data_IF_580810297922
#
_entry.id   IF_580810297922
#
_cell.length_a   1.000
_cell.length_b   1.000
_cell.length_c   1.000
_cell.angle_alpha   90.00
_cell.angle_beta   90.00
_cell.angle_gamma   90.00
#
_symmetry.space_group_name_H-M   'P 1'
#
loop_
_entity.id
_entity.type
_entity.pdbx_description
1 polymer ?
#
# COMPACT_ATOMS: atom_id res chain seq x y z
N UNK A 1 -7.38 -2.97 18.32
CA UNK A 1 -7.67 -1.62 17.81
C UNK A 1 -8.49 -2.02 16.86
N UNK A 2 -9.32 -1.39 16.74
CA UNK A 2 -9.94 -1.32 14.81
C UNK A 2 -9.67 -0.88 13.57
N UNK A 3 -8.76 -1.53 13.19
CA UNK A 3 -7.82 -0.66 11.67
C UNK A 3 -8.71 0.15 11.27
N UNK A 4 -9.78 -0.03 10.63
CA UNK A 4 -10.42 0.87 9.59
C UNK A 4 -10.62 2.30 10.61
N UNK A 5 -10.70 2.47 11.97
CA UNK A 5 -10.88 3.57 12.22
C UNK A 5 -9.62 4.30 12.16
N UNK A 6 -8.11 3.47 12.46
CA UNK A 6 -7.10 4.55 11.94
C UNK A 6 -7.18 4.46 10.48
N UNK A 7 -7.11 4.07 9.46
CA UNK A 7 -7.72 4.06 8.25
C UNK A 7 -8.47 5.49 7.65
N UNK A 8 -9.59 5.30 8.29
CA UNK A 8 -10.41 6.33 8.17
C UNK A 8 -10.17 7.61 9.05
N UNK A 9 -8.96 7.83 10.01
CA UNK A 9 -8.87 9.14 10.72
C UNK A 9 -6.98 9.36 9.71
N UNK A 10 -6.68 8.58 9.06
CA UNK A 10 -5.44 8.36 8.07
C UNK A 10 -5.95 9.74 6.88
N UNK A 11 -7.19 8.82 6.42
CA UNK A 11 -7.60 9.61 5.33
C UNK A 11 -8.42 11.24 5.32
N UNK A 12 -9.04 11.29 6.86
CA UNK A 12 -9.59 12.51 6.96
C UNK A 12 -7.75 13.55 6.97
N UNK A 13 -6.98 13.09 7.64
CA UNK A 13 -5.89 14.02 7.94
C UNK A 13 -5.38 14.21 6.26
N UNK A 14 -5.18 13.05 5.87
CA UNK A 14 -4.12 13.26 4.24
C UNK A 14 -5.15 14.13 3.16
N UNK A 15 -6.09 13.93 3.36
CA UNK A 15 -7.22 14.97 2.26
C UNK A 15 -7.78 15.90 2.40
N UNK A 16 -7.35 16.87 3.83
CA UNK A 16 -8.09 17.55 4.74
C UNK A 16 -9.57 17.58 4.52
N UNK A 17 -10.03 16.64 4.89
CA UNK A 17 -11.74 16.59 4.86
C UNK A 17 -12.32 16.95 5.75
N UNK A 18 -11.90 17.35 7.23
CA UNK A 18 -12.56 18.22 8.21
C UNK A 18 -13.77 17.68 8.79
N UNK A 19 -13.66 16.45 8.73
CA UNK A 19 -14.53 15.21 9.57
C UNK A 19 -14.03 15.23 10.71
N UNK A 20 -15.20 14.92 11.54
CA UNK A 20 -14.82 14.31 13.09
C UNK A 20 -13.90 13.37 13.40
N UNK A 21 -12.83 13.42 14.66
CA UNK A 21 -11.98 13.02 14.57
C UNK A 21 -12.71 11.90 15.55
N UNK A 22 -12.50 10.71 15.14
CA UNK A 22 -12.65 9.10 15.90
C UNK A 22 -11.95 8.53 16.77
N UNK A 23 -12.03 8.16 17.93
CA UNK A 23 -10.99 7.20 18.82
C UNK A 23 -10.32 6.31 17.77
N UNK A 24 -9.10 6.48 17.71
CA UNK A 24 -8.13 5.11 16.79
C UNK A 24 -7.14 4.08 18.37
N UNK A 25 -7.70 4.28 19.51
CA UNK A 25 -7.57 3.19 20.51
C UNK A 25 -5.76 3.11 20.54
N UNK A 26 -5.71 4.54 22.23
CA UNK A 26 -4.12 4.40 22.21
C UNK A 26 -3.17 5.54 21.78
N UNK A 27 -3.56 5.51 20.68
CA UNK A 27 -2.85 6.37 19.14
C UNK A 27 -3.93 7.87 19.55
N UNK A 28 -3.41 9.04 18.82
CA UNK A 28 -3.47 9.84 17.87
C UNK A 28 -2.44 10.42 16.96
N UNK A 29 -3.40 11.20 15.73
CA UNK A 29 -2.54 11.80 14.61
C UNK A 29 -2.25 12.97 15.01
N UNK A 30 -0.56 13.43 15.05
CA UNK A 30 -0.08 14.96 15.10
C UNK A 30 0.32 15.10 13.87
N UNK A 31 0.37 16.52 13.88
CA UNK A 31 1.28 16.97 12.73
C UNK A 31 2.83 17.71 12.54
N UNK A 32 3.32 17.27 11.66
CA UNK A 32 4.45 17.41 11.89
C UNK A 32 5.01 18.98 11.45
N UNK A 33 6.10 19.16 11.61
CA UNK A 33 6.59 20.79 11.09
C UNK A 33 6.93 20.30 9.69
N UNK A 34 6.85 19.44 9.14
CA UNK A 34 7.29 19.58 7.41
C UNK A 34 5.99 19.34 6.76
N UNK A 35 4.72 19.66 7.27
CA UNK A 35 3.62 19.56 7.24
C UNK A 35 3.05 18.22 6.74
N UNK A 36 3.58 17.10 7.29
CA UNK A 36 3.15 15.91 7.19
C UNK A 36 2.00 15.45 8.45
N UNK A 37 2.09 14.09 8.76
CA UNK A 37 1.37 13.69 9.87
C UNK A 37 1.66 12.27 10.69
N UNK A 38 2.01 12.41 11.44
CA UNK A 38 2.52 10.87 12.23
C UNK A 38 1.46 10.62 13.39
N UNK A 39 1.73 8.67 13.67
CA UNK A 39 1.15 8.06 14.95
C UNK A 39 1.51 8.54 16.17
N UNK A 40 1.21 9.14 17.21
CA UNK A 40 1.68 8.57 18.24
C UNK A 40 0.99 8.47 19.17
N UNK A 41 1.33 8.04 20.14
CA UNK A 41 0.78 7.67 21.46
C UNK A 41 -0.18 8.70 22.31
N UNK A 42 -1.57 8.51 22.51
CA UNK A 42 -2.60 9.05 23.04
C UNK A 42 -2.28 9.99 24.19
N UNK A 43 -1.43 9.81 24.94
CA UNK A 43 -1.29 10.35 26.17
C UNK A 43 0.33 10.89 25.63
N UNK A 44 0.99 11.41 24.54
CA UNK A 44 2.54 11.38 24.90
C UNK A 44 2.71 11.42 23.46
N UNK A 45 3.02 12.91 22.84
CA UNK A 45 3.35 13.75 21.80
C UNK A 45 5.06 13.80 21.22
N UNK A 46 5.80 13.49 22.23
CA UNK A 46 7.04 13.24 21.83
C UNK A 46 7.83 12.70 21.11
N UNK A 47 7.25 10.81 21.10
CA UNK A 47 7.93 10.35 19.84
C UNK A 47 6.47 9.36 18.75
N UNK A 48 6.64 9.87 18.02
CA UNK A 48 6.14 8.82 16.94
C UNK A 48 6.12 7.54 17.38
N UNK A 49 5.42 6.84 16.51
CA UNK A 49 4.85 5.54 16.39
C UNK A 49 6.17 4.51 15.61
N UNK A 50 6.32 5.42 14.41
CA UNK A 50 7.37 5.07 13.31
C UNK A 50 9.00 5.30 13.86
N UNK A 51 8.90 6.56 15.03
CA UNK A 51 10.20 6.47 15.33
C UNK A 51 10.86 5.98 16.39
N UNK A 52 10.42 5.10 17.23
CA UNK A 52 10.84 4.17 18.58
C UNK A 52 11.92 3.11 17.88
N UNK A 53 11.71 2.74 16.61
CA UNK A 53 12.53 1.60 15.96
C UNK A 53 13.96 1.87 14.89
N UNK A 54 13.52 3.27 14.87
CA UNK A 54 14.82 3.93 14.14
C UNK A 54 16.53 3.86 14.40
N UNK A 55 16.15 4.39 15.81
CA UNK A 55 17.34 4.19 16.60
C UNK A 55 18.06 2.73 16.59
N UNK A 56 16.89 1.71 16.90
CA UNK A 56 17.60 0.16 16.66
C UNK A 56 17.78 -0.62 15.49
N UNK A 57 17.88 0.64 14.25
CA UNK A 57 18.76 0.00 12.95
C UNK A 57 19.58 -1.00 13.41
N UNK A 58 19.58 -2.15 12.19
CA UNK A 58 20.60 -2.63 12.49
C UNK A 58 22.29 -1.97 12.01
N UNK A 59 23.14 -2.02 12.13
CA UNK A 59 24.25 -1.78 11.26
C UNK A 59 24.37 -2.29 9.90
N UNK A 60 24.19 -1.37 8.84
CA UNK A 60 24.52 -1.57 7.58
C UNK A 60 26.07 -2.59 7.26
N UNK A 61 25.66 -3.85 6.43
CA UNK A 61 26.83 -4.83 7.06
C UNK A 61 27.14 -5.22 5.19
N UNK A 62 26.31 -3.98 4.28
CA UNK A 62 27.32 -3.78 3.16
C UNK A 62 28.77 -3.00 3.36
N UNK A 63 28.76 -2.09 4.60
CA UNK A 63 30.09 -0.97 4.64
C UNK A 63 30.80 -1.90 5.23
N UNK A 64 30.46 -3.36 5.73
CA UNK A 64 31.83 -3.91 6.47
C UNK A 64 32.18 -5.15 5.43
N UNK A 65 33.20 -5.51 5.09
CA UNK A 65 33.88 -6.69 4.67
C UNK A 65 33.25 -7.90 5.13
N UNK A 66 33.28 -8.27 6.43
CA UNK A 66 32.91 -9.08 7.31
C UNK A 66 32.56 -8.40 8.96
N UNK A 67 31.04 -8.92 8.39
CA UNK A 67 30.78 -8.53 9.42
C UNK A 67 31.01 -9.57 11.24
N UNK A 68 30.98 -8.62 11.84
CA UNK A 68 31.46 -9.55 13.41
C UNK A 68 30.79 -9.73 14.45
N UNK A 69 29.55 -9.00 14.12
CA UNK A 69 28.20 -9.10 15.34
C UNK A 69 26.98 -10.15 14.85
N UNK A 70 26.49 -10.63 16.22
CA UNK A 70 25.33 -11.24 15.70
C UNK A 70 23.98 -10.41 15.66
N UNK A 71 22.75 -10.89 14.79
CA UNK A 71 21.82 -10.26 15.10
C UNK A 71 21.40 -10.36 16.41
N UNK A 72 20.43 -8.88 16.84
CA UNK A 72 19.88 -8.96 18.12
C UNK A 72 19.09 -10.41 18.55
N UNK A 73 18.28 -11.19 17.29
CA UNK A 73 17.12 -12.45 17.80
C UNK A 73 17.99 -13.44 17.18
N UNK A 74 19.29 -13.56 17.27
CA UNK A 74 19.86 -14.83 17.42
C UNK A 74 19.95 -15.87 17.74
N UNK A 75 19.34 -15.65 18.97
CA UNK A 75 19.28 -16.78 20.24
C UNK A 75 17.98 -17.60 20.22
N UNK A 76 16.78 -16.78 19.28
CA UNK A 76 15.26 -17.32 18.85
C UNK A 76 15.78 -17.69 17.60
N UNK A 77 16.69 -17.09 16.23
CA UNK A 77 16.33 -17.62 14.93
C UNK A 77 17.77 -17.66 14.53
N UNK A 78 18.67 -18.58 15.15
CA UNK A 78 20.01 -19.09 14.89
C UNK A 78 20.53 -19.34 13.52
N UNK A 79 19.23 -19.41 12.39
CA UNK A 79 19.31 -19.49 11.06
C UNK A 79 19.65 -17.91 10.14
N UNK A 80 19.26 -16.67 11.37
CA UNK A 80 19.25 -15.43 10.52
C UNK A 80 20.54 -15.15 10.64
N UNK A 81 21.27 -14.34 9.90
CA UNK A 81 22.81 -13.50 9.78
C UNK A 81 21.98 -12.06 9.30
N UNK A 82 23.38 -11.26 9.80
CA UNK A 82 23.27 -9.80 9.69
C UNK A 82 22.72 -9.01 8.77
N UNK A 83 22.76 -9.88 7.52
CA UNK A 83 21.85 -9.31 6.64
C UNK A 83 20.03 -9.62 6.37
N UNK A 84 19.54 -11.08 6.55
CA UNK A 84 18.73 -11.52 7.19
C UNK A 84 17.69 -10.29 7.87
N UNK A 85 18.85 -9.53 9.07
CA UNK A 85 18.26 -8.77 10.26
C UNK A 85 18.02 -7.33 9.45
N UNK A 86 18.71 -6.90 8.55
CA UNK A 86 18.34 -5.85 7.53
C UNK A 86 17.14 -5.84 7.06
N UNK A 87 17.05 -7.28 6.43
CA UNK A 87 15.66 -7.41 5.21
C UNK A 87 14.72 -7.06 6.58
N UNK A 88 14.55 -8.29 7.49
CA UNK A 88 13.42 -7.74 8.40
C UNK A 88 13.27 -6.34 9.25
N UNK A 89 14.41 -5.95 9.77
CA UNK A 89 13.92 -4.37 9.70
C UNK A 89 13.54 -3.49 8.63
N UNK A 90 13.81 -3.65 7.68
CA UNK A 90 12.80 -2.93 6.31
C UNK A 90 11.39 -3.10 6.49
N UNK A 91 11.17 -4.47 6.60
CA UNK A 91 9.97 -4.44 6.31
C UNK A 91 8.81 -4.12 7.83
N UNK A 92 9.62 -4.51 8.75
CA UNK A 92 8.88 -4.10 9.78
C UNK A 92 8.83 -2.46 9.74
N UNK A 93 10.01 -1.54 9.23
CA UNK A 93 9.91 -0.17 8.85
C UNK A 93 8.87 -0.13 7.51
N UNK A 94 8.48 -0.80 6.33
CA UNK A 94 7.91 -0.78 5.51
C UNK A 94 6.61 -1.01 6.18
N UNK A 95 5.89 -1.76 7.31
CA UNK A 95 4.49 -1.56 7.72
C UNK A 95 3.88 -0.99 8.83
N UNK A 96 5.58 -0.61 9.03
CA UNK A 96 4.97 0.99 10.82
C UNK A 96 4.99 2.01 9.69
N UNK A 97 5.47 2.21 8.73
CA UNK A 97 5.38 3.47 7.73
C UNK A 97 3.93 3.81 6.75
N UNK A 98 3.14 2.63 7.15
CA UNK A 98 1.60 2.57 6.59
C UNK A 98 1.28 3.87 7.62
N UNK A 99 1.02 4.17 8.14
CA UNK A 99 0.46 5.07 9.38
C UNK A 99 0.94 6.32 8.96
N UNK A 100 2.02 6.33 8.53
CA UNK A 100 2.90 7.72 7.64
C UNK A 100 1.81 8.65 7.18
N UNK A 101 1.78 10.14 7.23
CA UNK A 101 1.02 10.41 6.44
C UNK A 101 2.64 11.93 5.61
N UNK A 102 3.08 11.76 4.73
CA UNK A 102 4.63 12.31 4.51
C UNK A 102 3.51 13.55 3.03
N UNK A 103 4.22 14.98 3.37
CA UNK A 103 3.71 15.73 2.53
C UNK A 103 3.73 15.19 0.96
N UNK A 104 3.36 15.28 0.32
CA UNK A 104 3.00 15.00 -1.26
C UNK A 104 3.88 16.37 -2.00
N UNK A 105 4.82 15.78 -2.91
CA UNK A 105 5.41 16.28 -3.68
C UNK A 105 5.87 15.44 -5.20
N UNK A 106 6.24 16.04 -6.20
CA UNK A 106 6.18 15.40 -7.41
C UNK A 106 7.08 14.01 -7.30
N UNK A 107 8.37 14.22 -6.30
CA UNK A 107 9.41 12.73 -6.02
C UNK A 107 8.22 12.29 -5.51
N UNK A 108 7.76 11.93 -4.51
CA UNK A 108 7.05 10.73 -3.55
C UNK A 108 5.39 10.13 -4.25
N UNK A 109 4.69 11.58 -4.93
CA UNK A 109 3.87 11.15 -5.37
C UNK A 109 3.00 9.89 -5.71
N UNK A 110 4.03 9.13 -6.30
CA UNK A 110 3.82 7.91 -7.07
C UNK A 110 3.99 7.06 -5.99
N UNK A 111 5.17 6.78 -5.35
CA UNK A 111 5.28 6.08 -4.49
C UNK A 111 4.22 6.41 -3.32
N UNK A 112 3.68 7.10 -2.93
CA UNK A 112 2.89 7.38 -1.87
C UNK A 112 1.88 6.48 -1.99
N UNK A 113 1.09 6.96 -3.37
CA UNK A 113 -0.17 6.73 -4.06
C UNK A 113 -0.22 4.97 -4.13
N UNK A 114 1.06 4.37 -4.85
CA UNK A 114 0.92 2.83 -5.13
C UNK A 114 1.31 2.30 -3.75
N UNK A 115 1.75 2.69 -2.39
CA UNK A 115 2.07 2.37 -1.12
C UNK A 115 0.12 2.05 -0.70
N UNK A 116 -0.26 3.23 -0.50
CA UNK A 116 -1.55 3.15 0.16
C UNK A 116 -2.70 2.10 -0.93
N UNK A 117 -2.40 2.56 -2.34
CA UNK A 117 -3.77 1.62 -2.70
C UNK A 117 -2.84 -0.20 -2.51
N UNK A 118 -1.57 -0.13 -2.73
CA UNK A 118 -1.47 -1.99 -2.69
C UNK A 118 -1.29 -2.41 -1.51
N UNK A 119 -1.90 -1.64 -0.26
CA UNK A 119 -1.92 -2.03 1.53
C UNK A 119 -3.79 -2.08 1.02
N UNK A 120 -4.43 -1.07 0.64
CA UNK A 120 -5.53 -1.23 0.56
C UNK A 120 -6.01 -2.73 -0.19
N UNK A 121 -5.92 -2.76 -1.69
CA UNK A 121 -6.05 -3.81 -2.22
C UNK A 121 -5.87 -4.99 -1.32
N UNK A 122 -4.14 -4.95 -0.57
CA UNK A 122 -4.25 -6.82 -0.01
C UNK A 122 -4.89 -7.03 1.29
N UNK A 123 -5.59 -5.75 1.73
CA UNK A 123 -6.79 -6.13 2.38
C UNK A 123 -7.75 -6.51 2.10
N UNK A 124 -8.47 -6.89 0.97
CA UNK A 124 -9.45 -7.17 0.24
C UNK A 124 -8.99 -8.32 -0.60
N UNK A 125 -8.41 -8.91 -0.91
CA UNK A 125 -8.00 -9.72 -2.27
C UNK A 125 -8.37 -10.91 -1.76
N UNK A 126 -8.13 -11.22 0.09
CA UNK A 126 -8.95 -12.73 -0.12
C UNK A 126 -10.38 -12.67 0.63
N UNK A 127 -11.37 -11.61 0.25
CA UNK A 127 -12.89 -11.82 0.36
C UNK A 127 -13.14 -11.65 -1.51
N UNK A 128 -12.27 -11.88 -2.22
CA UNK A 128 -12.46 -11.72 -3.41
C UNK A 128 -13.11 -13.30 -4.14
N UNK A 129 -14.27 -13.31 -4.76
CA UNK A 129 -14.86 -14.42 -4.81
C UNK A 129 -14.77 -14.67 -6.40
N UNK A 130 -14.78 -14.03 -7.20
CA UNK A 130 -15.01 -14.10 -8.60
C UNK A 130 -13.18 -14.20 -9.44
N UNK A 131 -12.07 -14.22 -8.33
CA UNK A 131 -10.65 -14.49 -8.87
C UNK A 131 -10.51 -16.38 -8.24
N UNK A 132 -9.86 -16.91 -9.35
CA UNK A 132 -9.65 -18.02 -8.42
C UNK A 132 -8.20 -18.03 -7.76
N UNK A 133 -7.79 -19.27 -7.49
CA UNK A 133 -6.80 -19.44 -6.38
C UNK A 133 -5.30 -18.53 -6.63
N UNK A 134 -5.53 -19.00 -8.51
CA UNK A 134 -4.19 -18.64 -9.20
C UNK A 134 -4.28 -16.98 -8.65
N UNK A 135 -4.98 -16.14 -9.42
CA UNK A 135 -5.29 -15.23 -10.07
C UNK A 135 -5.21 -14.41 -9.25
N UNK A 136 -5.47 -14.72 -7.26
CA UNK A 136 -5.47 -14.35 -6.17
C UNK A 136 -4.01 -14.55 -5.89
N UNK A 137 -3.27 -14.92 -6.53
CA UNK A 137 -1.70 -15.50 -5.83
C UNK A 137 -0.82 -14.32 -6.99
N UNK A 138 -1.44 -14.49 -8.08
CA UNK A 138 -0.50 -13.04 -9.24
C UNK A 138 -1.15 -11.87 -8.78
N UNK A 139 -2.28 -11.61 -8.07
CA UNK A 139 -2.38 -10.13 -7.56
C UNK A 139 -1.86 -9.65 -6.11
N UNK A 140 -1.69 -10.43 -5.27
CA UNK A 140 -1.23 -10.92 -4.12
C UNK A 140 -0.24 -10.39 -4.01
N UNK A 141 1.00 -11.14 -4.96
CA UNK A 141 2.67 -10.66 -5.04
C UNK A 141 2.76 -9.74 -5.65
N UNK A 142 1.90 -9.39 -6.67
CA UNK A 142 1.52 -8.00 -7.50
C UNK A 142 2.06 -6.83 -6.36
N UNK A 143 0.86 -6.63 -5.96
CA UNK A 143 0.20 -5.96 -4.83
C UNK A 143 1.70 -5.72 -3.94
N UNK A 144 2.03 -6.60 -2.60
CA UNK A 144 2.97 -7.19 -1.94
C UNK A 144 4.35 -6.39 -2.46
N UNK A 145 4.35 -6.96 -3.84
CA UNK A 145 5.56 -6.24 -4.58
C UNK A 145 5.85 -4.76 -4.80
N UNK A 146 4.40 -4.08 -4.93
CA UNK A 146 4.18 -2.58 -4.64
C UNK A 146 4.44 -1.77 -3.25
N UNK A 147 4.29 -2.38 -3.14
CA UNK A 147 3.59 -2.43 -1.16
C UNK A 147 5.56 -2.10 -0.89
N UNK A 148 6.04 -2.94 -1.02
CA UNK A 148 7.56 -2.81 -0.52
C UNK A 148 8.41 -1.71 -1.56
N UNK A 149 8.29 -1.84 -2.79
CA UNK A 149 8.91 -1.05 -4.11
C UNK A 149 8.15 0.34 -4.02
N UNK A 150 7.50 1.14 -3.25
CA UNK A 150 7.02 2.27 -2.52
C UNK A 150 8.36 2.56 -1.39
N UNK A 151 9.46 1.86 -0.95
CA UNK A 151 10.24 2.22 -0.11
C UNK A 151 11.74 2.24 -1.10
N UNK A 152 12.80 3.39 -0.75
CA UNK A 152 13.88 2.28 -1.51
C UNK A 152 14.41 1.17 -0.89
N UNK A 153 14.91 0.66 -1.78
CA UNK A 153 14.91 -0.86 -1.48
C UNK A 153 16.11 -1.21 -2.51
N UNK A 154 16.97 -2.59 -2.28
CA UNK A 154 17.56 -2.96 -3.20
C UNK A 154 16.86 -4.47 -3.79
N UNK A 155 17.41 -4.89 -4.70
CA UNK A 155 16.56 -5.95 -5.39
C UNK A 155 16.68 -7.42 -4.48
N UNK A 156 17.16 -7.90 -3.58
CA UNK A 156 17.59 -8.70 -2.70
C UNK A 156 16.05 -8.45 -1.81
N UNK A 157 16.44 -7.79 -1.57
CA UNK A 157 15.53 -7.18 -0.17
C UNK A 157 13.61 -7.54 -0.38
N UNK A 158 14.16 -6.73 -1.87
CA UNK A 158 12.39 -6.46 -2.61
C UNK A 158 11.79 -8.27 -2.87
N UNK A 159 12.39 -9.27 -2.74
CA UNK A 159 12.02 -10.86 -3.30
C UNK A 159 12.38 -11.38 -2.03
N UNK A 160 12.84 -11.03 -0.42
CA UNK A 160 13.90 -11.96 0.04
C UNK A 160 11.93 -12.07 1.04
N UNK A 161 11.03 -11.83 0.60
CA UNK A 161 9.73 -12.27 1.17
C UNK A 161 8.68 -12.87 0.43
N UNK A 162 7.65 -14.04 0.79
CA UNK A 162 7.23 -14.66 0.14
C UNK A 162 5.94 -15.21 1.16
N UNK A 163 4.09 -15.20 0.11
CA UNK A 163 2.95 -15.74 0.87
C UNK A 163 3.22 -17.00 0.72
N UNK A 164 2.96 -18.00 1.81
CA UNK A 164 2.97 -19.24 1.62
C UNK A 164 1.42 -19.64 2.56
N UNK A 165 0.51 -19.98 1.53
CA UNK A 165 -0.90 -19.71 2.03
C UNK A 165 -0.96 -17.92 1.78
N UNK A 166 -1.67 -17.86 3.26
CA UNK A 166 -2.12 -16.51 3.56
C UNK A 166 -0.69 -15.98 4.74
N UNK A 167 0.19 -16.52 4.89
CA UNK A 167 1.32 -16.38 5.86
C UNK A 167 2.26 -15.42 5.21
N UNK A 168 2.41 -14.53 6.04
CA UNK A 168 3.80 -14.08 4.65
C UNK A 168 5.20 -14.51 5.19
N UNK A 169 6.52 -15.32 4.85
CA UNK A 169 7.37 -15.67 5.49
C UNK A 169 8.65 -15.17 4.76
N UNK A 170 9.67 -15.17 5.46
CA UNK A 170 11.01 -15.00 5.29
C UNK A 170 11.45 -16.13 4.05
N UNK A 171 11.85 -15.85 2.69
CA UNK A 171 11.99 -17.04 1.87
C UNK A 171 13.45 -17.40 2.12
N UNK A 172 14.40 -16.97 2.42
CA UNK A 172 15.42 -17.54 2.91
C UNK A 172 15.68 -18.68 3.91
N UNK A 173 15.11 -18.07 4.98
CA UNK A 173 15.21 -18.86 6.63
C UNK A 173 13.49 -19.20 7.24
N UNK A 174 12.78 -19.33 6.25
CA UNK A 174 11.14 -20.20 6.51
C UNK A 174 10.75 -19.37 7.84
N UNK A 175 11.32 -18.20 8.29
CA UNK A 175 10.90 -17.48 9.73
C UNK A 175 9.40 -16.80 9.39
N UNK A 176 8.26 -16.77 9.57
CA UNK A 176 6.97 -16.35 9.86
C UNK A 176 6.96 -15.06 10.35
N UNK A 177 6.76 -14.05 9.46
CA UNK A 177 6.99 -12.60 10.01
C UNK A 177 5.70 -12.16 10.80
N UNK A 178 4.86 -13.20 11.39
CA UNK A 178 3.83 -12.69 12.15
C UNK A 178 4.94 -12.91 13.69
N UNK A 179 5.54 -13.88 13.55
CA UNK A 179 6.41 -14.66 14.64
C UNK A 179 7.56 -14.08 15.08
N UNK A 180 8.53 -13.59 14.06
CA UNK A 180 9.43 -12.51 13.76
C UNK A 180 9.12 -11.09 14.70
N UNK A 181 7.44 -10.27 14.03
CA UNK A 181 7.57 -9.30 14.81
C UNK A 181 6.70 -9.57 16.35
N UNK A 182 6.57 -10.40 17.12
CA UNK A 182 6.10 -10.91 18.45
C UNK A 182 7.66 -11.09 18.67
N UNK A 183 8.65 -11.83 18.46
CA UNK A 183 9.80 -11.89 19.16
C UNK A 183 10.43 -10.30 19.42
N UNK A 184 10.75 -9.95 18.16
CA UNK A 184 11.03 -8.51 18.14
C UNK A 184 10.62 -7.49 19.15
N UNK A 185 9.07 -7.08 19.57
CA UNK A 185 8.41 -6.29 20.42
C UNK A 185 8.94 -7.29 21.91
N UNK A 186 8.91 -8.40 21.99
CA UNK A 186 9.18 -9.01 23.39
C UNK A 186 10.49 -8.93 23.94
N UNK A 187 10.97 -8.97 22.77
CA UNK A 187 12.85 -8.75 23.08
C UNK A 187 12.82 -6.96 23.71
N UNK A 188 12.61 -6.39 22.49
CA UNK A 188 12.70 -5.36 23.48
C UNK A 188 12.10 -4.47 24.68
N UNK A 189 11.17 -5.28 24.91
CA UNK A 189 10.40 -4.95 25.76
C UNK A 189 10.63 -5.41 27.20
N UNK A 190 11.69 -6.66 27.12
CA UNK A 190 12.12 -7.85 28.11
C UNK A 190 13.67 -6.95 28.71
N UNK A 191 14.36 -6.49 27.76
CA UNK A 191 15.52 -5.68 27.24
C UNK A 191 15.54 -4.39 27.62
N UNK A 192 14.54 -3.60 28.05
CA UNK A 192 14.38 -1.99 27.75
C UNK A 192 15.67 -1.70 28.81
N UNK A 193 16.12 -1.97 29.49
CA UNK A 193 17.23 -1.63 30.58
C UNK A 193 18.24 -1.30 29.69
N UNK A 194 18.53 -1.68 29.15
CA UNK A 194 19.88 -2.35 28.69
C UNK A 194 19.85 -1.12 26.84
N UNK A 195 18.71 -0.76 26.67
CA UNK A 195 18.28 0.10 25.38
C UNK A 195 17.54 1.59 25.88
N UNK A 196 17.36 1.86 27.64
CA UNK A 196 17.10 2.63 27.66
C UNK A 196 17.56 4.42 26.96
N UNK A 197 18.55 4.38 26.55
CA UNK A 197 19.38 5.23 26.24
C UNK A 197 18.97 5.25 24.49
N UNK A 198 18.46 4.68 23.65
CA UNK A 198 17.23 4.66 22.68
C UNK A 198 16.05 4.23 22.07
N UNK A 199 15.41 3.74 23.55
CA UNK A 199 13.95 3.34 23.48
C UNK A 199 13.36 4.24 24.67
N UNK A 200 12.51 5.48 24.19
CA UNK A 200 11.87 6.02 24.72
C UNK A 200 10.33 6.03 25.47
N UNK A 201 9.78 5.12 25.15
CA UNK A 201 8.67 4.60 25.81
C UNK A 201 8.77 3.65 26.53
N UNK A 202 7.99 3.01 27.43
CA UNK A 202 7.43 1.96 28.43
C UNK A 202 6.80 0.95 27.51
N UNK A 203 7.20 -0.13 27.91
CA UNK A 203 7.30 -1.65 28.08
C UNK A 203 5.58 -1.84 27.60
N UNK A 204 4.35 -0.89 27.62
CA UNK A 204 3.23 -1.29 27.46
C UNK A 204 2.69 -0.45 26.31
N UNK A 205 4.04 0.73 25.96
CA UNK A 205 3.74 1.55 24.73
C UNK A 205 4.26 0.35 23.93
N UNK A 206 5.38 -0.14 23.96
CA UNK A 206 5.62 -1.43 23.35
C UNK A 206 4.83 -2.60 22.85
N UNK A 207 4.46 -2.78 23.56
CA UNK A 207 2.93 -4.08 23.36
C UNK A 207 2.05 -3.20 22.25
N UNK A 208 1.75 -2.18 22.24
CA UNK A 208 0.38 -1.20 21.84
C UNK A 208 1.12 -1.08 20.36
N UNK A 209 2.64 -1.11 20.08
CA UNK A 209 3.26 -0.78 18.91
C UNK A 209 3.00 -2.60 18.63
N UNK A 210 3.64 -2.87 18.73
CA UNK A 210 3.50 -4.96 18.32
C UNK A 210 1.66 -4.87 18.08
N UNK A 211 1.16 -4.68 18.41
CA UNK A 211 -0.22 -4.63 18.34
C UNK A 211 -1.28 -4.19 17.21
N UNK A 212 -0.39 -2.77 17.33
CA UNK A 212 -0.85 -2.03 15.75
C UNK A 212 0.40 -3.19 14.64
N UNK A 213 1.47 -3.45 14.27
CA UNK A 213 2.40 -3.78 13.81
C UNK A 213 1.55 -5.04 13.24
N UNK A 214 1.05 -5.67 14.05
CA UNK A 214 0.60 -7.32 13.78
C UNK A 214 -0.60 -6.89 13.14
N UNK A 215 -1.80 -6.20 13.79
CA UNK A 215 -2.95 -6.15 12.90
C UNK A 215 -2.52 -5.36 11.41
N UNK A 216 -1.53 -4.33 11.09
CA UNK A 216 -1.17 -4.08 10.24
C UNK A 216 -0.78 -5.62 9.10
N UNK A 217 0.13 -6.37 9.33
CA UNK A 217 0.75 -7.12 9.16
C UNK A 217 -0.80 -8.57 8.79
N UNK A 218 -1.43 -8.54 9.85
CA UNK A 218 -3.21 -9.16 9.10
C UNK A 218 -3.45 -8.59 7.99
N UNK A 219 -3.30 -7.47 8.31
CA UNK A 219 -4.44 -6.49 7.00
C UNK A 219 -3.38 -7.30 5.24
N UNK A 220 -2.23 -6.69 5.06
CA UNK A 220 -1.37 -6.99 4.41
C UNK A 220 -1.79 -9.09 4.26
N UNK A 221 -1.91 -9.27 4.70
CA UNK A 221 -1.99 -10.91 4.58
C UNK A 221 -3.00 -11.64 4.36
N UNK A 222 -4.40 -10.67 4.26
CA UNK A 222 -5.81 -10.71 4.24
C UNK A 222 -6.58 -11.29 5.46
N UNK A 223 -5.82 -11.61 6.69
CA UNK A 223 -6.70 -12.23 7.48
C UNK A 223 -7.41 -11.05 8.64
N UNK A 224 -7.33 -9.52 8.55
CA UNK A 224 -8.00 -8.92 8.84
C UNK A 224 -9.17 -8.42 8.33
N UNK A 225 -9.98 -7.68 9.02
CA UNK A 225 -11.42 -7.09 8.34
C UNK A 225 -10.85 -6.58 6.92
N UNK A 226 -11.92 -6.69 5.93
CA UNK A 226 -11.41 -5.90 4.68
C UNK A 226 -11.52 -4.30 5.19
N UNK A 227 -10.41 -3.17 4.52
CA UNK A 227 -10.69 -2.18 4.50
C UNK A 227 -11.68 -1.30 3.68
N UNK A 228 -11.90 -0.20 4.29
CA UNK A 228 -13.19 0.20 2.93
C UNK A 228 -12.61 2.08 2.78
N UNK A 229 -12.80 2.32 1.92
CA UNK A 229 -12.99 3.47 1.60
C UNK A 229 -13.78 4.54 2.14
N UNK A 230 -13.62 5.32 3.55
CA UNK A 230 -15.10 6.19 3.98
C UNK A 230 -15.94 6.76 2.76
N UNK A 231 -17.09 6.79 3.36
CA UNK A 231 -18.04 7.67 2.29
C UNK A 231 -17.66 9.18 2.13
N UNK A 232 -18.58 9.78 1.02
CA UNK A 232 -18.10 10.71 0.34
C UNK A 232 -19.68 10.98 -0.47
N UNK A 233 -20.43 12.13 0.06
CA UNK A 233 -21.49 12.95 -0.89
C UNK A 233 -21.24 13.11 -2.28
N UNK A 234 -21.76 11.73 -2.83
CA UNK A 234 -22.00 11.81 -4.76
C UNK A 234 -21.08 11.32 -5.20
N UNK A 235 -20.39 10.23 -4.26
CA UNK A 235 -19.72 8.84 -4.69
C UNK A 235 -19.80 7.98 -4.32
N UNK A 236 -21.35 7.78 -4.07
CA UNK A 236 -21.82 6.28 -3.56
C UNK A 236 -21.55 4.91 -4.79
N UNK A 237 -22.05 5.56 -5.55
CA UNK A 237 -21.85 4.21 -6.95
C UNK A 237 -20.65 3.93 -7.04
N UNK A 238 -19.10 5.09 -7.36
CA UNK A 238 -17.55 4.83 -7.37
C UNK A 238 -17.32 4.03 -5.94
N UNK A 239 -17.81 4.59 -5.06
CA UNK A 239 -17.19 3.80 -3.95
C UNK A 239 -17.26 2.38 -3.46
N UNK A 240 -18.98 2.01 -3.91
CA UNK A 240 -19.11 0.97 -4.13
C UNK A 240 -18.34 0.19 -4.49
N UNK A 241 -17.89 0.46 -6.18
CA UNK A 241 -17.41 -0.28 -7.38
C UNK A 241 -15.41 -0.04 -6.58
N UNK A 242 -14.93 0.58 -5.67
CA UNK A 242 -14.18 0.29 -4.97
C UNK A 242 -13.84 -0.45 -3.82
N UNK A 243 -14.68 -0.79 -2.62
CA UNK A 243 -15.10 -1.29 -1.32
C UNK A 243 -15.03 -2.80 -1.92
N UNK A 244 -15.79 -3.01 -3.01
CA UNK A 244 -16.50 -4.35 -3.85
C UNK A 244 -16.21 -4.90 -5.38
N UNK A 245 -14.87 -5.86 -4.87
CA UNK A 245 -14.17 -5.84 -6.11
C UNK A 245 -14.77 -7.05 -6.91
N UNK A 246 -15.47 -7.97 -6.29
CA UNK A 246 -16.50 -8.76 -7.03
C UNK A 246 -17.67 -8.13 -7.96
N UNK A 247 -18.31 -7.18 -7.03
CA UNK A 247 -19.34 -6.06 -7.57
C UNK A 247 -18.25 -5.51 -8.75
N UNK A 248 -17.51 -4.35 -8.71
CA UNK A 248 -16.89 -4.15 -9.87
C UNK A 248 -16.28 -4.97 -11.18
N UNK A 249 -15.71 -6.48 -10.43
CA UNK A 249 -15.46 -7.39 -11.83
C UNK A 249 -17.00 -7.65 -12.41
N UNK A 250 -17.92 -8.03 -11.49
CA UNK A 250 -19.28 -8.54 -12.14
C UNK A 250 -19.83 -7.39 -13.09
N UNK A 251 -19.99 -6.54 -12.96
CA UNK A 251 -20.31 -5.07 -13.44
C UNK A 251 -19.52 -4.99 -14.78
N UNK A 252 -18.22 -5.01 -15.16
CA UNK A 252 -17.16 -5.08 -16.04
C UNK A 252 -17.67 -5.96 -16.92
N UNK A 253 -17.76 -7.34 -16.66
CA UNK A 253 -17.95 -8.80 -17.26
C UNK A 253 -19.75 -9.11 -18.12
N UNK A 254 -20.61 -8.07 -17.37
CA UNK A 254 -22.02 -8.07 -17.74
C UNK A 254 -22.56 -6.48 -18.18
N UNK A 255 -21.75 -5.91 -17.48
CA UNK A 255 -22.35 -4.27 -17.97
C UNK A 255 -21.21 -3.18 -18.00
N UNK A 256 -20.39 -3.50 -19.09
CA UNK A 256 -19.35 -2.17 -18.80
C UNK A 256 -20.06 -0.54 -19.47
N UNK A 257 -21.04 -0.69 -19.95
CA UNK A 257 -22.03 0.32 -20.02
C UNK A 257 -22.23 1.33 -18.95
N UNK A 258 -22.53 0.62 -18.18
CA UNK A 258 -23.05 0.88 -16.35
C UNK A 258 -21.71 1.51 -15.87
N UNK A 259 -20.75 0.82 -15.58
CA UNK A 259 -19.64 1.03 -15.11
C UNK A 259 -19.01 2.13 -15.31
N UNK A 260 -18.87 2.72 -17.48
CA UNK A 260 -17.79 3.92 -17.62
C UNK A 260 -18.81 4.72 -17.30
N UNK A 261 -20.26 4.67 -17.49
CA UNK A 261 -21.61 5.40 -17.18
C UNK A 261 -21.14 6.30 -15.65
N UNK A 262 -20.78 5.46 -14.72
CA UNK A 262 -20.35 5.91 -13.51
C UNK A 262 -19.21 6.46 -13.40
N UNK A 263 -18.01 6.49 -14.34
CA UNK A 263 -17.21 7.12 -14.26
C UNK A 263 -16.90 8.69 -15.19
N UNK A 264 -18.08 8.10 -16.19
CA UNK A 264 -18.63 9.52 -16.72
C UNK A 264 -19.33 10.57 -15.98
N UNK A 265 -20.14 10.11 -15.00
CA UNK A 265 -20.79 10.96 -13.87
C UNK A 265 -20.11 11.41 -13.23
N UNK A 266 -18.99 10.85 -12.72
CA UNK A 266 -17.74 11.10 -11.70
C UNK A 266 -16.89 12.72 -12.75
N UNK A 267 -17.06 12.26 -13.77
CA UNK A 267 -16.00 12.97 -14.77
C UNK A 267 -16.86 14.43 -15.27
N UNK A 268 -18.02 14.01 -15.40
CA UNK A 268 -19.15 15.54 -15.63
C UNK A 268 -19.47 16.37 -14.21
N UNK A 269 -19.20 15.78 -13.22
CA UNK A 269 -19.40 16.78 -11.69
C UNK A 269 -18.26 17.51 -11.76
N UNK A 270 -18.53 18.54 -11.41
CA UNK A 270 -17.64 20.21 -11.19
C UNK A 270 -17.06 19.83 -9.97
N UNK A 271 -17.53 19.24 -8.80
CA UNK A 271 -16.79 19.29 -7.39
C UNK A 271 -15.45 18.52 -7.79
N UNK A 272 -14.14 18.87 -7.63
CA UNK A 272 -13.19 18.26 -7.38
C UNK A 272 -12.78 18.60 -5.72
N UNK A 273 -12.72 17.64 -4.83
CA UNK A 273 -11.71 17.76 -4.03
C UNK A 273 -10.69 16.66 -3.86
N UNK A 274 -9.44 16.84 -3.01
CA UNK A 274 -8.38 15.93 -3.08
C UNK A 274 -8.90 14.24 -2.91
N UNK A 275 -10.12 13.82 -1.70
CA UNK A 275 -10.27 12.86 -1.76
C UNK A 275 -11.27 12.33 -3.05
N UNK A 276 -12.12 12.87 -3.38
CA UNK A 276 -12.35 13.16 -4.74
C UNK A 276 -11.84 12.24 -5.94
N UNK A 277 -11.16 13.01 -6.17
CA UNK A 277 -9.90 12.66 -7.13
C UNK A 277 -9.38 11.53 -6.53
N UNK A 278 -8.76 11.23 -5.78
CA UNK A 278 -7.98 9.93 -5.10
C UNK A 278 -8.88 9.12 -4.98
N UNK A 279 -10.25 8.81 -4.57
CA UNK A 279 -10.98 7.80 -4.80
C UNK A 279 -11.44 7.36 -6.64
N UNK A 280 -11.34 8.58 -7.24
CA UNK A 280 -10.95 8.05 -8.75
C UNK A 280 -10.09 7.37 -9.22
N UNK A 281 -8.89 8.04 -8.57
CA UNK A 281 -7.77 7.04 -9.27
C UNK A 281 -7.64 5.45 -8.54
N UNK A 282 -8.12 5.64 -7.36
CA UNK A 282 -8.07 4.05 -7.14
C UNK A 282 -9.75 3.21 -7.88
N UNK A 283 -10.34 3.88 -8.56
CA UNK A 283 -11.26 3.11 -9.26
C UNK A 283 -10.55 2.89 -10.32
N UNK A 284 -9.53 3.88 -11.42
CA UNK A 284 -9.06 3.11 -12.47
C UNK A 284 -8.52 2.50 -11.76
N UNK A 285 -7.18 2.90 -11.35
CA UNK A 285 -6.63 1.39 -10.90
C UNK A 285 -6.90 -0.19 -10.84
N UNK A 286 -8.03 0.00 -9.89
CA UNK A 286 -8.74 -1.41 -10.13
C UNK A 286 -9.23 -1.80 -11.11
N UNK A 287 -9.24 -1.18 -12.27
CA UNK A 287 -9.50 -1.56 -13.86
C UNK A 287 -8.33 -1.73 -14.25
N UNK A 288 -7.05 -1.54 -13.80
CA UNK A 288 -5.67 -1.80 -14.22
C UNK A 288 -5.34 -2.77 -13.57
N UNK A 289 -5.32 -2.91 -12.32
CA UNK A 289 -5.29 -4.23 -11.70
C UNK A 289 -6.11 -5.95 -11.34
N UNK A 290 -7.64 -5.31 -11.93
CA UNK A 290 -8.59 -6.56 -11.81
C UNK A 290 -9.06 -6.94 -13.02
N UNK A 291 -9.02 -6.01 -13.83
CA UNK A 291 -9.17 -5.95 -15.37
C UNK A 291 -7.67 -6.02 -16.48
N UNK A 292 -7.25 -4.92 -16.86
CA UNK A 292 -6.21 -5.20 -17.50
C UNK A 292 -4.77 -6.32 -17.28
N UNK A 293 -4.50 -6.31 -16.18
CA UNK A 293 -3.50 -7.30 -15.59
C UNK A 293 -4.13 -8.80 -15.90
N UNK A 294 -5.43 -8.76 -16.39
CA UNK A 294 -5.75 -10.63 -16.83
C UNK A 294 -5.48 -10.67 -18.63
N UNK A 295 -6.60 -9.39 -19.08
CA UNK A 295 -7.25 -9.31 -20.31
C UNK A 295 -7.00 -7.77 -21.10
N UNK A 296 -5.64 -7.37 -21.00
CA UNK A 296 -5.11 -6.42 -21.71
C UNK A 296 -6.13 -5.06 -22.60
N UNK A 297 -6.41 -6.26 -23.64
CA UNK A 297 -7.14 -5.99 -24.95
C UNK A 297 -8.63 -4.98 -24.08
N UNK A 298 -8.89 -5.10 -23.08
CA UNK A 298 -10.05 -4.87 -22.63
C UNK A 298 -9.83 -3.37 -22.73
N UNK A 299 -8.75 -2.98 -22.29
CA UNK A 299 -8.45 -1.27 -22.60
C UNK A 299 -9.68 -0.77 -23.82
N UNK A 300 -9.41 -1.23 -24.81
CA UNK A 300 -10.48 -0.64 -26.52
C UNK A 300 -11.28 -0.53 -25.79
N UNK A 301 -12.18 -1.09 -25.18
CA UNK A 301 -13.80 -0.79 -24.62
C UNK A 301 -13.92 0.51 -23.85
N UNK A 302 -12.63 0.64 -23.09
CA UNK A 302 -12.48 2.00 -22.01
C UNK A 302 -12.17 3.22 -23.14
N UNK A 303 -11.19 2.84 -24.16
CA UNK A 303 -10.96 3.93 -25.27
C UNK A 303 -12.05 4.30 -26.15
N UNK A 304 -13.12 3.31 -26.70
CA UNK A 304 -14.15 3.32 -27.57
C UNK A 304 -15.73 4.02 -26.73
N UNK A 305 -15.71 3.84 -25.80
CA UNK A 305 -17.17 4.50 -24.82
C UNK A 305 -16.77 5.77 -24.71
N UNK A 306 -15.09 6.44 -24.71
CA UNK A 306 -15.06 7.72 -24.16
C UNK A 306 -14.37 8.46 -25.21
N UNK A 307 -14.43 7.39 -26.26
CA UNK A 307 -13.66 8.54 -28.06
C UNK A 307 -14.59 9.62 -28.14
N UNK A 308 -15.72 9.71 -27.72
CA UNK A 308 -16.43 11.04 -28.41
C UNK A 308 -16.47 12.38 -27.28
N UNK A 309 -15.61 12.05 -26.23
CA UNK A 309 -15.60 12.72 -25.28
C UNK A 309 -13.76 12.63 -24.72
N UNK A 310 -12.46 13.19 -25.77
CA UNK A 310 -11.24 13.10 -25.31
C UNK A 310 -10.45 13.82 -24.56
N UNK A 311 -11.48 14.88 -23.72
CA UNK A 311 -10.86 14.85 -22.75
C UNK A 311 -10.51 14.33 -21.65
N UNK A 312 -12.01 13.66 -21.65
CA UNK A 312 -11.82 12.45 -20.37
C UNK A 312 -11.30 11.41 -20.37
N UNK A 313 -11.57 11.08 -22.09
CA UNK A 313 -10.63 9.53 -22.32
C UNK A 313 -8.89 10.29 -22.24
N UNK A 314 -8.25 11.06 -22.21
CA UNK A 314 -7.18 11.48 -22.37
C UNK A 314 -6.62 11.82 -20.96
N UNK A 315 -7.78 12.36 -19.72
CA UNK A 315 -7.49 12.05 -18.26
C UNK A 315 -7.61 10.76 -18.09
N UNK A 316 -8.40 9.61 -17.87
CA UNK A 316 -8.55 8.33 -17.57
C UNK A 316 -7.01 7.76 -17.98
N UNK A 317 -6.90 7.50 -19.61
CA UNK A 317 -5.69 7.17 -20.20
C UNK A 317 -4.31 7.04 -19.41
N UNK A 318 -4.11 8.92 -19.02
CA UNK A 318 -2.77 9.34 -18.40
C UNK A 318 -2.68 8.67 -17.41
N UNK A 319 -3.96 9.04 -16.21
CA UNK A 319 -3.85 8.10 -15.00
C UNK A 319 -3.85 7.27 -14.63
N UNK A 320 -4.34 6.17 -15.40
CA UNK A 320 -3.78 4.41 -15.78
C UNK A 320 -2.62 4.27 -15.86
N UNK A 321 -1.50 5.37 -16.71
CA UNK A 321 0.00 5.27 -16.84
C UNK A 321 0.54 5.96 -15.74
N UNK A 322 0.47 6.63 -15.37
CA UNK A 322 1.24 7.78 -14.69
C UNK A 322 1.35 7.97 -12.98
N UNK A 323 0.05 7.72 -12.62
CA UNK A 323 -0.51 7.35 -11.48
C UNK A 323 0.64 6.80 -10.16
N UNK A 324 0.55 5.37 -11.06
CA UNK A 324 1.70 4.03 -10.84
C UNK A 324 2.40 3.62 -11.40
N UNK A 325 3.42 2.55 -11.81
CA UNK A 325 3.58 2.10 -12.45
C UNK A 325 3.45 0.49 -12.72
N UNK A 326 2.24 0.35 -11.78
CA UNK A 326 1.55 -0.78 -12.01
C UNK A 326 1.16 -1.26 -13.88
N UNK A 327 0.74 -0.56 -15.03
CA UNK A 327 0.61 -1.04 -15.78
C UNK A 327 2.18 -0.98 -16.64
N UNK A 328 3.35 -0.19 -15.76
CA UNK A 328 4.57 -0.61 -17.27
C UNK A 328 4.87 -2.31 -16.33
N UNK A 329 4.70 -2.72 -15.37
CA UNK A 329 4.75 -4.03 -14.96
C UNK A 329 3.91 -4.62 -15.54
N UNK A 330 2.65 -4.75 -15.95
CA UNK A 330 1.51 -5.25 -16.28
C UNK A 330 1.82 -5.85 -17.72
N UNK A 331 2.47 -4.37 -18.66
CA UNK A 331 3.27 -4.87 -20.12
C UNK A 331 4.42 -5.82 -20.13
N UNK A 332 5.10 -5.25 -19.09
CA UNK A 332 6.58 -5.69 -19.36
C UNK A 332 6.72 -7.33 -18.72
N UNK A 333 5.62 -8.05 -17.77
CA UNK A 333 4.89 -9.05 -17.62
C UNK A 333 4.41 -10.22 -18.56
N UNK A 334 3.59 -9.57 -18.88
CA UNK A 334 2.49 -10.07 -20.29
C UNK A 334 2.92 -9.96 -21.40
N UNK A 335 4.77 -9.08 -21.30
CA UNK A 335 5.02 -8.52 -23.06
C UNK A 335 4.37 -8.38 -23.92
N UNK A 336 3.77 -7.29 -23.86
CA UNK A 336 2.75 -6.52 -24.15
C UNK A 336 3.46 -5.04 -24.75
N UNK A 337 3.42 -4.93 -26.27
CA UNK A 337 4.59 -3.80 -26.81
C UNK A 337 3.57 -2.98 -27.42
N UNK A 338 3.29 -2.40 -26.17
CA UNK A 338 2.35 -0.32 -26.14
C UNK A 338 2.15 0.40 -27.56
N UNK A 339 3.13 -0.28 -28.23
CA UNK A 339 3.11 0.70 -29.63
C UNK A 339 2.07 0.53 -30.94
N UNK A 340 1.68 -0.92 -30.07
CA UNK A 340 0.52 -1.50 -30.78
C UNK A 340 -1.00 -0.84 -30.97
N UNK A 341 -0.99 -0.13 -29.75
CA UNK A 341 -1.95 -0.04 -29.29
C UNK A 341 -2.47 1.45 -29.87
N UNK A 342 -2.27 1.76 -31.29
CA UNK A 342 -2.49 3.40 -31.83
C UNK A 342 -3.41 4.09 -30.78
N UNK A 343 -4.84 3.54 -30.74
CA UNK A 343 -5.68 4.30 -29.70
C UNK A 343 -5.66 5.00 -29.23
N UNK A 344 -4.72 4.10 -28.16
CA UNK A 344 -4.78 4.15 -26.66
C UNK A 344 -3.74 5.46 -26.56
N UNK A 345 -2.23 5.40 -26.99
CA UNK A 345 -1.31 6.34 -27.19
C UNK A 345 -1.56 7.63 -27.90
N UNK A 346 -2.77 7.91 -28.48
CA UNK A 346 -3.33 9.03 -29.06
C UNK A 346 -3.55 9.82 -28.19
N UNK A 347 -3.96 8.96 -27.27
CA UNK A 347 -4.50 9.79 -25.77
C UNK A 347 -3.17 10.18 -25.05
N UNK A 348 -1.94 9.45 -24.98
CA UNK A 348 -0.90 9.76 -23.89
C UNK A 348 -0.37 11.37 -24.28
N UNK A 349 -0.44 12.29 -22.92
CA UNK A 349 0.71 13.49 -22.25
C UNK A 349 2.13 13.59 -22.73
N UNK A 350 2.56 14.05 -22.78
CA UNK A 350 3.99 14.32 -22.45
C UNK A 350 4.61 13.18 -21.58
N UNK A 351 3.93 13.23 -20.02
CA UNK A 351 4.82 12.12 -19.17
C UNK A 351 4.51 10.45 -19.50
N UNK A 352 3.15 10.87 -20.07
CA UNK A 352 2.66 8.90 -20.50
C UNK A 352 3.76 8.73 -21.62
N UNK A 353 4.35 9.62 -22.80
CA UNK A 353 5.20 9.38 -23.78
C UNK A 353 6.28 8.81 -23.32
N UNK A 354 6.87 10.26 -22.24
CA UNK A 354 8.23 10.01 -21.86
C UNK A 354 8.76 8.82 -21.10
N UNK A 355 7.94 7.92 -20.35
CA UNK A 355 7.84 6.85 -19.61
C UNK A 355 7.55 5.45 -20.55
N UNK A 356 6.86 5.57 -21.61
CA UNK A 356 6.45 4.32 -22.34
C UNK A 356 6.76 4.38 -24.05
N UNK A 357 7.63 5.59 -24.56
CA UNK A 357 7.78 5.38 -26.18
C UNK A 357 8.80 5.85 -26.31
#
# INVERSE_FOLDING_TARGET
MKLQFLYNEYLNLKFNRGLPSTPIGGFAYGLLEDGGAALFFAERNDEAFVEWTYELQPRDAHYVAIPDWKPVLSDSFKQLDVYDELVFYYLLFTINATTSIAKINPYNAMNDFMKNYAFFQLSQLNGVTRLNEEQKLQLRDFFFFFYLYAHPVNEETLYAFSFRGQDLIHTKTNIHVEHYVTTYHDYYSEHLDKHKDQIFIAPPEIQACQDLMLELLRSIEGKSAKLEMPPEEGLEALLRLINDADGFMHMHSVDKTTLFGIMSDFLSDARSTPYRDHCFRMLLQNYACYVLYFEFEQIHHLVDYFKDTPVWCERMINSLFTDAIFMQKILRHHRIEIADYTNVIAFFNEEARRIYL
#
